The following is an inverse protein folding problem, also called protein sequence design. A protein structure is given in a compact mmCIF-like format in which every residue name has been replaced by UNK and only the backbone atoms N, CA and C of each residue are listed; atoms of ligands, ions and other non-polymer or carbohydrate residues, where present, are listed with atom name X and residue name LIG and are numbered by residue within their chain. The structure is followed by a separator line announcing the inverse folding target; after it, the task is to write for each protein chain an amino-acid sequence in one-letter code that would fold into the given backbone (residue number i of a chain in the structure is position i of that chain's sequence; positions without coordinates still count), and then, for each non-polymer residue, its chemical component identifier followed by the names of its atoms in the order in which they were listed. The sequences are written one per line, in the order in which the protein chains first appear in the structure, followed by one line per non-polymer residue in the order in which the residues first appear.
data_IF_249135663932
#
_entry.id   IF_249135663932
#
_cell.length_a   1.000
_cell.length_b   1.000
_cell.length_c   1.000
_cell.angle_alpha   90.00
_cell.angle_beta   90.00
_cell.angle_gamma   90.00
#
_symmetry.space_group_name_H-M   'P 1'
#
loop_
_entity.id
_entity.type
_entity.pdbx_description
1 polymer ?
#
# COMPACT_ATOMS: atom_id res chain seq x y z
N UNK A 1 -4.49 -4.34 -16.17
CA UNK A 1 -4.98 -4.59 -15.27
C UNK A 1 -5.19 -3.65 -14.31
N UNK A 2 -6.00 -2.85 -13.93
CA UNK A 2 -5.61 -1.47 -13.03
C UNK A 2 -7.01 -1.44 -11.83
N UNK A 3 -6.06 -1.91 -10.42
CA UNK A 3 -6.85 -1.83 -9.48
C UNK A 3 -7.67 -0.90 -9.03
N UNK A 4 -8.76 0.20 -8.99
CA UNK A 4 -10.27 0.59 -8.61
C UNK A 4 -10.60 0.53 -6.99
N UNK A 5 -10.11 1.28 -6.18
CA UNK A 5 -10.48 1.43 -4.84
C UNK A 5 -11.34 2.89 -4.54
N UNK A 6 -12.25 2.32 -3.52
CA UNK A 6 -12.34 3.82 -2.52
C UNK A 6 -12.05 3.84 -1.88
N UNK A 7 -11.02 5.26 -1.14
CA UNK A 7 -10.30 5.74 -0.09
C UNK A 7 -11.02 7.23 0.23
N UNK A 8 -11.52 6.93 1.64
CA UNK A 8 -11.85 8.17 2.08
C UNK A 8 -11.27 9.17 1.69
N UNK A 9 -11.48 10.49 1.61
CA UNK A 9 -10.65 11.72 0.92
C UNK A 9 -9.68 11.76 2.17
N UNK A 10 -10.13 11.99 3.12
CA UNK A 10 -9.02 12.72 4.72
C UNK A 10 -7.95 11.71 5.08
N UNK A 11 -8.14 10.70 4.69
CA UNK A 11 -7.23 9.40 4.94
C UNK A 11 -6.35 9.54 3.58
N UNK A 12 -6.56 9.42 2.33
CA UNK A 12 -6.18 9.45 1.09
C UNK A 12 -5.07 10.45 1.05
N UNK A 13 -5.39 11.76 1.76
CA UNK A 13 -4.72 13.14 1.56
C UNK A 13 -3.06 12.73 2.81
N UNK A 14 -4.09 12.45 4.15
CA UNK A 14 -2.87 12.13 5.06
C UNK A 14 -1.72 11.26 4.20
N UNK A 15 -2.29 9.70 3.41
CA UNK A 15 -1.62 9.29 3.14
C UNK A 15 -0.59 9.42 2.09
N UNK A 16 -1.08 10.53 1.16
CA UNK A 16 -0.35 11.10 0.48
C UNK A 16 0.63 12.30 1.21
N UNK A 17 0.20 12.74 2.14
CA UNK A 17 1.41 13.76 3.35
C UNK A 17 2.44 13.01 3.18
N UNK A 18 2.17 11.54 3.97
CA UNK A 18 3.34 10.87 4.37
C UNK A 18 3.87 10.22 3.55
N UNK A 19 3.56 9.79 2.46
CA UNK A 19 4.26 9.50 1.23
C UNK A 19 5.61 10.43 0.50
N UNK A 20 4.96 11.63 0.41
CA UNK A 20 5.56 13.14 0.14
C UNK A 20 6.78 12.93 1.21
N UNK A 21 7.21 13.25 2.31
CA UNK A 21 8.29 13.17 3.68
C UNK A 21 8.92 12.13 3.13
N UNK A 22 8.27 11.06 2.58
CA UNK A 22 9.54 10.09 2.39
C UNK A 22 10.19 9.99 1.16
N UNK A 23 9.78 11.07 -0.33
CA UNK A 23 10.07 10.77 -1.03
C UNK A 23 9.96 10.08 -1.88
N UNK A 24 8.74 9.40 -1.91
CA UNK A 24 7.92 8.25 -2.46
C UNK A 24 6.48 8.85 -2.84
N UNK A 25 6.24 7.55 -3.93
CA UNK A 25 4.58 8.01 -4.31
C UNK A 25 3.54 6.93 -3.81
N UNK A 26 2.35 6.86 -3.47
CA UNK A 26 1.59 6.64 -3.53
C UNK A 26 1.37 5.34 -3.70
N UNK A 27 1.46 4.62 -5.22
CA UNK A 27 2.15 3.51 -6.13
C UNK A 27 3.00 2.75 -5.30
N UNK A 28 4.03 3.26 -5.33
CA UNK A 28 5.15 2.47 -4.94
C UNK A 28 5.34 1.76 -3.69
N UNK A 29 4.37 2.82 -2.15
CA UNK A 29 4.21 2.60 -1.13
C UNK A 29 3.08 1.46 -1.03
N UNK A 30 1.97 1.48 -1.87
CA UNK A 30 0.93 0.48 -1.77
C UNK A 30 1.47 -0.64 -2.79
N UNK A 31 2.04 -0.63 -3.13
CA UNK A 31 2.59 -1.86 -4.47
C UNK A 31 3.56 -2.49 -3.23
N UNK A 32 4.33 -1.98 -2.54
CA UNK A 32 5.24 -2.68 -1.40
C UNK A 32 4.68 -3.35 -0.78
N UNK A 33 3.27 -2.47 0.08
CA UNK A 33 2.28 -3.26 1.17
C UNK A 33 1.42 -4.08 0.50
N UNK A 34 1.29 -4.30 -0.49
CA UNK A 34 0.55 -5.52 -1.11
C UNK A 34 1.69 -6.93 -1.33
N UNK A 35 2.85 -6.45 -1.85
CA UNK A 35 3.55 -7.71 -1.63
C UNK A 35 4.10 -8.08 -0.10
N UNK A 36 4.31 -7.45 0.66
CA UNK A 36 4.81 -7.34 1.92
C UNK A 36 3.06 -8.66 2.58
N UNK A 37 1.87 -7.89 2.04
CA UNK A 37 0.98 -8.66 2.86
C UNK A 37 0.77 -10.09 2.05
N UNK A 38 1.09 -10.52 0.72
CA UNK A 38 0.88 -11.43 0.39
C UNK A 38 2.27 -12.66 0.94
N UNK A 39 2.98 -12.09 0.64
CA UNK A 39 4.45 -12.93 1.30
C UNK A 39 4.28 -13.24 2.59
N UNK A 40 3.52 -12.45 3.66
CA UNK A 40 3.45 -12.83 4.90
C UNK A 40 2.08 -13.97 4.75
N UNK A 41 1.30 -13.90 3.85
CA UNK A 41 0.14 -15.19 4.00
C UNK A 41 0.80 -16.39 3.38
N UNK A 42 1.65 -16.71 2.87
CA UNK A 42 2.65 -17.35 2.16
C UNK A 42 3.25 -18.25 3.07
N UNK A 43 4.05 -17.47 3.89
CA UNK A 43 4.83 -17.80 4.61
C UNK A 43 4.14 -18.46 5.86
N UNK A 44 2.72 -17.94 5.98
CA UNK A 44 1.91 -18.85 6.96
C UNK A 44 1.06 -19.97 6.91
N UNK A 45 1.14 -20.12 5.80
CA UNK A 45 0.87 -21.77 5.18
C UNK A 45 1.96 -23.11 4.91
N UNK A 46 3.00 -22.33 5.28
CA UNK A 46 3.91 -23.62 5.34
C UNK A 46 4.24 -23.89 6.64
N UNK A 47 3.45 -23.36 7.73
CA UNK A 47 3.67 -23.69 9.02
C UNK A 47 2.47 -24.57 9.71
#
# INVERSE_FOLDING_TARGET
MELRVFVPGDLRNQFKGVCVTQGLTMSQVITEFMKNYVDQQHKNKDK
#
